data_IF_655727631072
#
_entry.id   IF_655727631072
#
_cell.length_a   1.000
_cell.length_b   1.000
_cell.length_c   1.000
_cell.angle_alpha   90.00
_cell.angle_beta   90.00
_cell.angle_gamma   90.00
#
_symmetry.space_group_name_H-M   'P 1'
#
loop_
_entity.id
_entity.type
_entity.pdbx_description
1 polymer ?
#
# COMPACT_ATOMS: atom_id res chain seq x y z
N UNK A 1 43.22 5.62 -43.43
CA UNK A 1 43.06 6.70 -42.33
C UNK A 1 41.51 6.20 -42.02
N UNK A 2 41.49 5.27 -41.02
CA UNK A 2 40.04 4.91 -41.39
C UNK A 2 39.37 6.16 -39.80
N UNK A 3 38.21 6.43 -39.89
CA UNK A 3 37.62 6.97 -39.65
C UNK A 3 36.48 6.73 -38.00
N UNK A 4 37.00 6.98 -37.13
CA UNK A 4 36.26 6.70 -35.83
C UNK A 4 34.80 6.57 -36.00
N UNK A 5 33.99 5.81 -35.67
CA UNK A 5 32.79 5.70 -35.29
C UNK A 5 32.65 6.32 -33.84
N UNK A 6 31.88 7.53 -33.64
CA UNK A 6 31.07 7.55 -32.14
C UNK A 6 29.93 6.58 -31.92
N UNK A 7 29.98 5.58 -30.92
CA UNK A 7 29.44 5.08 -30.42
C UNK A 7 28.35 5.51 -29.32
N UNK A 8 27.27 6.06 -28.77
CA UNK A 8 26.76 6.14 -27.44
C UNK A 8 25.96 7.21 -27.44
N UNK A 9 24.95 6.80 -28.23
CA UNK A 9 23.15 6.65 -27.75
C UNK A 9 22.91 5.78 -26.59
N UNK A 10 23.75 6.36 -25.43
CA UNK A 10 22.63 5.68 -24.21
C UNK A 10 21.37 5.82 -23.79
N UNK A 11 20.61 4.66 -23.63
CA UNK A 11 19.23 4.77 -24.13
C UNK A 11 18.92 5.00 -22.51
N UNK A 12 18.50 6.37 -22.48
CA UNK A 12 17.93 6.70 -20.93
C UNK A 12 16.82 6.27 -21.57
N UNK A 13 16.34 5.28 -20.82
CA UNK A 13 14.52 4.34 -20.07
C UNK A 13 14.51 5.77 -19.29
N UNK A 14 13.48 6.24 -20.23
CA UNK A 14 12.60 6.99 -19.87
C UNK A 14 11.74 7.11 -18.31
N UNK A 15 12.40 7.44 -17.03
CA UNK A 15 11.80 7.15 -15.86
C UNK A 15 10.96 8.09 -15.46
N UNK A 16 9.74 7.57 -16.23
CA UNK A 16 8.48 8.10 -15.96
C UNK A 16 8.25 8.64 -14.09
N UNK A 17 8.37 10.02 -13.66
CA UNK A 17 8.31 10.15 -12.52
C UNK A 17 7.27 9.66 -11.81
N UNK A 18 7.34 9.16 -10.59
CA UNK A 18 6.08 8.84 -9.69
C UNK A 18 4.75 9.65 -9.60
N UNK A 19 3.99 9.51 -9.91
CA UNK A 19 2.45 10.16 -9.82
C UNK A 19 1.56 10.65 -8.13
N UNK A 20 1.61 11.51 -7.73
CA UNK A 20 1.61 11.98 -6.67
C UNK A 20 -0.41 12.83 -6.83
N UNK A 21 -1.19 12.03 -6.34
CA UNK A 21 -2.60 13.06 -6.13
C UNK A 21 -2.53 13.67 -4.72
N UNK A 22 -2.56 14.94 -4.77
CA UNK A 22 -2.65 15.41 -3.11
C UNK A 22 -4.04 15.86 -3.53
N UNK A 23 -4.85 15.57 -2.13
CA UNK A 23 -6.27 15.86 -1.58
C UNK A 23 -6.18 16.53 -0.53
N UNK A 24 -6.35 18.24 -0.62
CA UNK A 24 -6.61 18.81 1.12
C UNK A 24 -7.26 20.04 0.50
N UNK A 25 -8.00 20.59 1.59
CA UNK A 25 -8.93 22.46 1.15
C UNK A 25 -8.02 23.23 1.46
N UNK A 26 -6.87 23.02 2.58
CA UNK A 26 -6.32 23.89 2.48
C UNK A 26 -5.30 24.07 1.87
N UNK A 27 -5.67 25.36 0.93
CA UNK A 27 -4.76 25.85 -0.51
C UNK A 27 -3.20 25.94 -0.39
N UNK A 28 -2.82 26.74 1.10
CA UNK A 28 -1.45 26.98 1.28
C UNK A 28 -0.44 25.81 1.93
N UNK A 29 -1.41 24.53 2.54
CA UNK A 29 -0.77 23.60 2.64
C UNK A 29 -0.43 22.51 1.30
N UNK A 30 -0.93 22.64 0.36
CA UNK A 30 -1.82 22.34 -0.53
C UNK A 30 -0.60 22.23 -1.66
N UNK A 31 -0.34 24.11 -2.01
CA UNK A 31 0.53 24.57 -2.61
C UNK A 31 2.48 24.39 -2.34
N UNK A 32 2.51 24.36 -1.02
CA UNK A 32 3.49 23.96 -0.57
C UNK A 32 4.39 22.62 -0.50
N UNK A 33 2.81 22.05 -0.07
CA UNK A 33 3.79 20.53 -0.60
C UNK A 33 3.82 19.90 -1.97
N UNK A 34 2.54 20.64 -2.92
CA UNK A 34 2.94 20.59 -4.06
C UNK A 34 4.32 20.59 -4.55
N UNK A 35 4.82 22.06 -4.19
CA UNK A 35 6.30 22.14 -4.57
C UNK A 35 7.13 21.43 -3.65
N UNK A 36 7.07 21.21 -2.47
CA UNK A 36 8.59 20.49 -2.44
C UNK A 36 8.01 18.84 -2.72
N UNK A 37 6.88 18.14 -3.21
CA UNK A 37 7.05 17.17 -4.24
C UNK A 37 7.57 16.62 -4.87
N UNK A 38 7.59 18.18 -5.94
CA UNK A 38 7.99 18.32 -7.10
C UNK A 38 9.46 18.78 -7.45
N UNK A 39 9.63 19.29 -6.22
CA UNK A 39 11.14 19.27 -6.29
C UNK A 39 12.24 18.22 -5.37
N UNK A 40 11.61 17.27 -5.00
CA UNK A 40 11.87 16.00 -4.49
C UNK A 40 11.67 14.99 -5.53
N UNK A 41 11.41 15.52 -7.10
CA UNK A 41 11.38 14.15 -8.11
C UNK A 41 9.64 13.55 -8.25
N UNK A 42 8.75 13.98 -8.09
CA UNK A 42 7.37 13.42 -8.01
C UNK A 42 6.78 14.60 -9.25
N UNK A 43 5.57 13.50 -9.96
CA UNK A 43 4.75 15.04 -10.24
C UNK A 43 3.86 14.79 -10.06
N UNK A 44 3.35 15.79 -9.24
CA UNK A 44 2.17 16.28 -8.20
C UNK A 44 0.93 16.67 -8.36
N UNK A 45 -0.16 16.56 -8.80
CA UNK A 45 -1.14 17.23 -8.86
C UNK A 45 -1.72 17.29 -7.57
N UNK A 46 -2.32 18.81 -7.21
CA UNK A 46 -3.05 19.01 -5.79
C UNK A 46 -4.32 19.71 -6.88
N UNK A 47 -5.30 18.43 -5.61
CA UNK A 47 -7.24 19.28 -5.98
C UNK A 47 -7.55 19.47 -4.19
N UNK A 48 -8.95 19.93 -3.89
CA UNK A 48 -9.40 20.50 -3.30
C UNK A 48 -10.64 19.95 -2.48
N UNK A 49 -11.04 19.26 -3.33
CA UNK A 49 -11.94 18.06 -2.69
C UNK A 49 -12.13 17.25 -3.52
N UNK A 50 -13.32 16.32 -3.10
CA UNK A 50 -13.52 14.97 -3.26
C UNK A 50 -14.20 14.65 -5.24
N UNK A 51 -14.83 15.65 -5.41
CA UNK A 51 -15.36 15.85 -7.05
C UNK A 51 -14.19 16.06 -8.14
N UNK A 52 -13.00 16.94 -7.29
CA UNK A 52 -11.87 16.89 -8.36
C UNK A 52 -11.00 15.68 -7.84
N UNK A 53 -11.02 15.48 -6.96
CA UNK A 53 -10.78 14.27 -7.11
C UNK A 53 -10.42 12.69 -7.96
N UNK A 54 -11.79 12.71 -7.78
CA UNK A 54 -12.62 11.65 -8.95
C UNK A 54 -12.38 11.81 -10.03
N UNK A 55 -12.63 12.75 -10.73
CA UNK A 55 -12.00 13.43 -12.07
C UNK A 55 -11.06 13.70 -12.32
N UNK A 56 -9.90 13.44 -11.33
CA UNK A 56 -8.41 13.28 -11.24
C UNK A 56 -8.16 11.88 -11.71
N UNK A 57 -9.14 10.97 -11.23
CA UNK A 57 -8.89 9.62 -10.76
C UNK A 57 -9.66 8.84 -12.10
N UNK A 58 -10.51 9.38 -13.34
CA UNK A 58 -11.05 9.32 -13.97
C UNK A 58 -10.13 9.86 -14.90
N UNK A 59 -9.15 10.46 -15.35
CA UNK A 59 -8.19 11.08 -16.48
C UNK A 59 -7.01 10.41 -16.57
N UNK A 60 -6.81 9.72 -15.78
CA UNK A 60 -5.50 9.01 -15.44
C UNK A 60 -4.79 8.39 -14.07
N UNK A 61 -3.89 7.84 -14.38
CA UNK A 61 -3.35 6.67 -13.04
C UNK A 61 -2.68 7.65 -12.29
N UNK A 62 -2.54 7.44 -10.51
CA UNK A 62 -1.91 7.55 -10.07
C UNK A 62 -1.21 6.36 -9.12
N UNK A 63 0.56 6.89 -8.62
CA UNK A 63 0.49 5.92 -8.22
C UNK A 63 0.82 5.57 -6.42
N UNK A 64 0.48 7.21 -5.83
CA UNK A 64 -0.14 7.19 -4.58
C UNK A 64 -1.23 8.32 -4.26
N UNK A 65 -1.99 8.45 -3.53
CA UNK A 65 -3.05 9.42 -2.93
C UNK A 65 -2.40 10.15 -1.85
N UNK A 66 -2.19 11.21 -1.60
CA UNK A 66 -1.93 11.85 -0.55
C UNK A 66 -3.63 12.38 -0.23
N UNK A 67 -4.17 12.27 0.96
CA UNK A 67 -5.40 12.01 1.80
C UNK A 67 -6.06 13.04 2.82
N UNK A 68 -6.59 14.19 2.75
CA UNK A 68 -6.71 14.50 3.75
C UNK A 68 -8.21 13.73 4.12
N UNK A 69 -8.49 13.93 5.66
CA UNK A 69 -8.95 13.49 6.54
C UNK A 69 -10.79 14.47 6.20
N UNK A 70 -9.91 15.63 7.03
CA UNK A 70 -10.94 16.42 6.80
C UNK A 70 -11.68 17.25 5.63
N UNK A 71 -12.17 16.77 4.76
CA UNK A 71 -12.58 17.38 3.45
C UNK A 71 -13.77 18.00 3.55
N UNK A 72 -14.57 18.93 2.58
CA UNK A 72 -15.76 19.68 2.90
C UNK A 72 -16.48 19.11 1.87
N UNK A 73 -17.49 18.31 2.75
CA UNK A 73 -18.77 17.33 1.84
C UNK A 73 -18.70 16.17 1.91
N UNK A 74 -17.03 15.62 1.94
CA UNK A 74 -16.90 14.35 2.37
C UNK A 74 -15.81 14.07 2.99
N UNK A 75 -15.74 13.03 4.25
CA UNK A 75 -14.75 12.42 5.03
C UNK A 75 -13.69 12.18 4.12
N UNK A 76 -12.10 12.05 4.11
CA UNK A 76 -11.58 11.29 3.70
C UNK A 76 -11.52 9.76 3.70
N UNK A 77 -11.92 9.27 5.25
CA UNK A 77 -12.30 7.86 5.27
C UNK A 77 -13.09 7.06 4.76
N UNK A 78 -14.20 8.21 4.06
CA UNK A 78 -15.24 7.33 3.23
C UNK A 78 -15.05 7.04 2.51
N UNK A 79 -13.94 8.27 1.36
CA UNK A 79 -13.25 8.08 0.11
C UNK A 79 -12.17 7.17 0.23
N UNK A 80 -11.58 6.57 1.23
CA UNK A 80 -11.16 5.71 1.30
C UNK A 80 -11.73 4.51 1.23
N UNK A 81 -12.61 4.41 2.11
CA UNK A 81 -14.01 3.31 2.00
C UNK A 81 -14.08 2.97 0.20
N UNK A 82 -14.93 3.57 -0.29
CA UNK A 82 -14.89 3.48 -1.41
C UNK A 82 -14.24 3.14 -2.24
N UNK A 83 -12.99 4.07 -2.42
CA UNK A 83 -12.19 3.41 -3.49
C UNK A 83 -11.60 2.23 -2.96
N UNK A 84 -11.14 1.50 -2.00
CA UNK A 84 -11.12 0.06 -1.52
C UNK A 84 -12.57 -1.02 -2.03
N UNK A 85 -13.66 -0.57 -1.91
CA UNK A 85 -14.36 -0.93 -2.28
C UNK A 85 -14.92 -1.47 -3.43
N UNK A 86 -14.22 -0.25 -4.62
CA UNK A 86 -14.41 -0.26 -6.29
C UNK A 86 -13.33 -1.21 -6.54
N UNK A 87 -12.44 -1.72 -5.15
CA UNK A 87 -11.29 -2.69 -6.04
C UNK A 87 -10.02 -1.49 -6.18
N UNK A 88 -10.14 -0.71 -6.07
CA UNK A 88 -8.53 0.20 -6.34
C UNK A 88 -7.58 0.35 -4.89
N UNK A 89 -6.69 -0.66 -5.49
CA UNK A 89 -5.49 -0.84 -4.37
C UNK A 89 -4.86 0.45 -4.65
N UNK A 90 -4.71 1.68 -5.36
CA UNK A 90 -3.58 2.80 -5.51
C UNK A 90 -3.07 3.11 -3.53
N UNK A 91 -2.05 2.81 -3.57
CA UNK A 91 -1.17 3.10 -2.20
C UNK A 91 -2.09 4.99 -1.35
N UNK A 92 -2.11 4.73 -0.64
CA UNK A 92 -2.99 6.14 0.27
C UNK A 92 -2.39 6.58 1.57
N UNK A 93 -1.98 7.43 1.57
CA UNK A 93 -1.00 8.35 3.10
C UNK A 93 -2.02 9.33 3.07
N UNK A 94 -2.56 8.99 4.48
CA UNK A 94 -3.87 9.78 5.15
C UNK A 94 -3.15 11.39 5.78
N UNK A 95 -3.77 12.36 6.25
CA UNK A 95 -3.58 13.31 6.47
C UNK A 95 -4.30 13.62 7.63
N UNK A 96 -3.94 13.84 9.35
CA UNK A 96 -4.62 13.75 10.24
C UNK A 96 -4.68 14.44 10.90
N UNK A 97 -5.60 15.26 11.89
CA UNK A 97 -5.27 16.16 12.84
C UNK A 97 -4.41 15.61 14.09
N UNK A 98 -3.69 16.21 14.64
CA UNK A 98 -3.12 15.47 15.98
C UNK A 98 -3.96 15.19 17.33
N UNK A 99 -3.88 13.99 17.55
CA UNK A 99 -4.73 13.84 18.68
C UNK A 99 -5.54 12.45 18.55
N UNK A 100 -6.09 12.43 17.03
CA UNK A 100 -7.10 11.15 16.93
C UNK A 100 -6.47 9.94 16.66
N UNK A 101 -6.04 9.67 17.85
CA UNK A 101 -5.59 7.92 17.82
C UNK A 101 -7.31 6.96 17.28
N UNK A 102 -8.31 7.47 17.32
CA UNK A 102 -9.36 6.56 16.61
C UNK A 102 -9.24 6.51 15.21
N UNK A 103 -9.08 8.01 14.61
CA UNK A 103 -9.65 8.19 13.09
C UNK A 103 -7.89 7.50 12.47
N UNK A 104 -6.99 7.65 13.35
CA UNK A 104 -5.69 6.96 12.66
C UNK A 104 -6.12 5.03 12.90
N UNK A 105 -6.62 4.63 13.70
CA UNK A 105 -7.05 3.24 13.74
C UNK A 105 -8.22 3.25 12.67
N UNK A 106 -9.52 3.71 12.52
CA UNK A 106 -10.04 3.51 11.73
C UNK A 106 -10.12 3.80 10.43
N UNK A 107 -9.10 4.32 10.20
CA UNK A 107 -8.61 4.44 9.01
C UNK A 107 -7.57 3.67 8.58
N UNK A 108 -7.06 3.27 9.06
CA UNK A 108 -5.86 1.57 9.06
C UNK A 108 -7.20 0.51 8.37
N UNK A 109 -8.18 0.64 9.55
CA UNK A 109 -8.86 -0.43 9.08
C UNK A 109 -9.43 -0.52 7.63
N UNK A 110 -10.23 0.87 7.35
CA UNK A 110 -10.31 1.30 6.05
C UNK A 110 -9.80 0.83 4.86
N UNK A 111 -8.36 1.07 5.38
CA UNK A 111 -7.26 0.39 4.42
C UNK A 111 -6.17 1.73 3.45
N UNK A 112 -6.17 2.84 4.78
CA UNK A 112 -4.64 3.89 4.15
C UNK A 112 -3.86 2.45 4.30
N UNK A 113 -2.24 3.24 3.79
CA UNK A 113 -0.96 1.95 3.95
C UNK A 113 -0.04 3.07 4.99
N UNK A 114 -0.54 4.49 5.22
CA UNK A 114 0.19 5.06 5.98
C UNK A 114 -0.45 6.04 6.23
N UNK A 115 -0.36 7.31 7.64
CA UNK A 115 -0.62 8.25 8.27
C UNK A 115 0.14 9.77 8.17
N UNK A 116 -0.14 10.49 8.37
CA UNK A 116 0.89 12.02 8.62
C UNK A 116 -0.35 13.21 9.47
N UNK A 117 0.34 13.11 10.82
CA UNK A 117 -0.32 13.96 11.66
C UNK A 117 0.13 15.45 11.25
N UNK A 118 -1.12 16.51 11.35
CA UNK A 118 -0.83 17.98 10.87
C UNK A 118 -0.76 18.71 12.67
N UNK A 119 0.24 19.63 12.38
CA UNK A 119 0.76 19.88 11.01
C UNK A 119 1.85 19.52 9.98
N UNK A 120 1.46 19.59 9.35
CA UNK A 120 2.66 18.42 8.13
C UNK A 120 3.85 19.16 8.16
N UNK A 121 4.71 18.25 8.13
CA UNK A 121 6.32 18.04 7.71
C UNK A 121 6.46 17.95 6.66
N UNK A 122 6.66 18.34 5.55
CA UNK A 122 7.07 17.75 4.17
C UNK A 122 7.76 17.16 4.33
N UNK A 123 9.42 16.61 5.13
CA UNK A 123 10.23 15.81 5.35
C UNK A 123 9.68 14.48 5.46
N UNK A 124 8.66 13.97 6.71
CA UNK A 124 8.44 13.40 6.77
C UNK A 124 6.85 12.45 6.00
N UNK A 125 6.58 13.63 5.81
CA UNK A 125 5.35 12.80 4.30
C UNK A 125 6.18 12.78 3.11
N UNK A 126 7.36 12.67 2.78
CA UNK A 126 8.07 12.30 2.27
C UNK A 126 8.89 11.11 2.33
N UNK A 127 9.37 10.72 3.46
CA UNK A 127 9.57 9.42 3.90
C UNK A 127 8.51 8.49 3.54
N UNK A 128 7.40 9.19 4.12
CA UNK A 128 6.20 8.27 4.19
C UNK A 128 5.88 7.87 3.19
N UNK A 129 5.74 8.41 2.04
CA UNK A 129 5.28 8.45 0.36
C UNK A 129 6.79 7.31 -0.07
N UNK A 130 8.02 7.34 -0.03
CA UNK A 130 8.79 6.96 -0.19
C UNK A 130 9.39 5.30 -0.04
N UNK A 131 8.39 5.70 1.31
CA UNK A 131 8.33 4.01 2.28
C UNK A 131 7.26 3.47 1.79
N UNK A 132 6.06 4.20 1.23
CA UNK A 132 4.83 3.21 0.53
C UNK A 132 5.35 2.66 -0.64
N UNK A 133 5.26 3.82 -1.31
CA UNK A 133 6.06 3.51 -3.28
C UNK A 133 7.34 1.72 -2.95
N UNK A 134 8.14 2.32 -2.51
CA UNK A 134 9.35 0.82 -2.31
C UNK A 134 8.51 -0.47 -1.97
N UNK A 135 7.57 -0.11 -1.34
CA UNK A 135 6.59 -1.49 -0.68
C UNK A 135 5.88 -1.68 -2.18
N UNK A 136 5.40 -0.82 -3.06
CA UNK A 136 4.70 -0.52 -4.55
C UNK A 136 5.11 -1.61 -5.68
N UNK A 137 6.64 -0.98 -5.46
CA UNK A 137 7.44 -0.70 -6.92
C UNK A 137 8.73 -0.99 -6.24
N UNK A 138 9.64 -2.60 -6.59
CA UNK A 138 10.57 -2.69 -6.91
C UNK A 138 11.48 -1.72 -7.25
N UNK A 139 12.49 -1.24 -6.59
CA UNK A 139 13.44 -0.12 -7.34
C UNK A 139 14.09 -1.25 -8.72
N UNK A 140 14.54 -1.08 -9.88
CA UNK A 140 15.04 -1.32 -10.87
C UNK A 140 16.40 -1.84 -10.60
N UNK A 141 16.61 -3.10 -10.12
CA UNK A 141 18.12 -3.54 -9.80
C UNK A 141 18.13 -3.76 -8.14
N UNK A 142 17.48 -3.56 -7.44
CA UNK A 142 17.18 -3.89 -6.47
C UNK A 142 17.18 -5.44 -6.14
N UNK A 143 18.69 -6.24 -5.20
CA UNK A 143 17.88 -7.55 -5.27
C UNK A 143 16.62 -7.57 -4.80
N UNK A 144 15.70 -8.74 -5.75
CA UNK A 144 14.55 -9.06 -5.58
C UNK A 144 14.87 -10.27 -4.52
N UNK A 145 13.65 -9.64 -3.17
CA UNK A 145 13.52 -10.72 -2.35
C UNK A 145 13.41 -12.21 -3.16
N UNK A 146 13.70 -13.24 -3.20
CA UNK A 146 13.89 -14.22 -4.10
C UNK A 146 12.34 -14.34 -4.60
N UNK A 147 12.17 -13.43 -6.38
CA UNK A 147 11.28 -13.53 -6.68
C UNK A 147 10.80 -14.70 -7.18
N UNK A 148 10.21 -15.45 -6.31
CA UNK A 148 9.15 -16.67 -6.47
C UNK A 148 8.12 -16.34 -6.91
N UNK A 149 7.42 -17.59 -7.36
CA UNK A 149 5.48 -17.76 -7.16
C UNK A 149 5.71 -18.63 -6.03
N UNK A 150 4.68 -18.04 -5.08
CA UNK A 150 3.82 -18.92 -3.67
C UNK A 150 2.87 -19.62 -4.52
N UNK A 151 2.59 -20.73 -4.74
CA UNK A 151 1.62 -21.57 -5.24
C UNK A 151 0.93 -21.56 -3.45
N UNK A 152 -0.43 -21.80 -3.61
CA UNK A 152 -1.26 -22.27 -2.29
C UNK A 152 -2.87 -22.62 -2.49
N UNK A 153 -3.30 -23.75 -2.96
CA UNK A 153 -4.55 -23.91 -3.63
C UNK A 153 -4.56 -23.35 -4.65
N UNK A 154 -5.79 -22.60 -4.90
CA UNK A 154 -6.23 -22.10 -5.79
C UNK A 154 -5.17 -20.50 -6.47
N UNK A 155 -4.79 -20.39 -5.31
CA UNK A 155 -3.81 -18.83 -5.07
C UNK A 155 -2.48 -19.14 -6.03
N UNK A 156 -1.87 -17.75 -6.76
CA UNK A 156 -0.65 -17.73 -6.79
C UNK A 156 -0.52 -16.83 -6.63
N UNK A 157 0.64 -16.28 -5.46
CA UNK A 157 0.96 -14.87 -5.24
C UNK A 157 2.11 -14.68 -6.19
N UNK A 158 2.63 -14.24 -6.59
CA UNK A 158 3.87 -13.42 -7.52
C UNK A 158 4.85 -12.58 -6.41
N UNK A 159 5.87 -12.38 -6.03
CA UNK A 159 6.63 -11.75 -4.96
C UNK A 159 6.90 -10.23 -5.87
N UNK A 160 7.44 -10.68 -6.70
CA UNK A 160 8.39 -9.88 -7.65
C UNK A 160 7.48 -9.20 -8.25
N UNK A 161 5.85 -9.36 -8.94
CA UNK A 161 4.84 -8.51 -9.55
C UNK A 161 3.71 -7.87 -8.10
N UNK A 162 3.97 -8.64 -7.11
CA UNK A 162 3.29 -8.31 -6.07
C UNK A 162 1.98 -8.36 -6.33
N UNK A 163 1.70 -9.84 -6.91
CA UNK A 163 0.49 -9.98 -7.64
C UNK A 163 -0.29 -11.05 -6.86
N UNK A 164 -1.42 -10.95 -6.76
CA UNK A 164 -2.35 -12.19 -6.08
C UNK A 164 -3.21 -13.25 -7.11
N UNK A 165 -2.87 -14.10 -7.53
CA UNK A 165 -3.91 -14.58 -8.43
C UNK A 165 -4.96 -15.64 -7.82
N UNK A 166 -6.00 -16.09 -8.42
CA UNK A 166 -6.86 -16.67 -7.79
C UNK A 166 -7.90 -18.01 -9.75
N UNK A 167 -7.12 -18.78 -9.47
CA UNK A 167 -7.56 -19.56 -11.18
C UNK A 167 -7.12 -18.34 -12.53
N UNK A 168 -5.90 -17.99 -12.30
CA UNK A 168 -5.67 -16.62 -12.99
C UNK A 168 -6.75 -16.00 -13.02
N UNK A 169 -7.04 -15.64 -12.37
CA UNK A 169 -8.00 -14.32 -12.04
C UNK A 169 -7.16 -13.48 -11.16
N UNK A 170 -6.99 -11.91 -11.67
CA UNK A 170 -5.86 -11.25 -10.73
C UNK A 170 -7.04 -10.70 -9.30
N UNK A 171 -6.64 -10.59 -8.37
CA UNK A 171 -6.97 -10.07 -6.92
C UNK A 171 -5.77 -8.92 -6.69
N UNK A 172 -6.50 -7.90 -6.66
CA UNK A 172 -5.94 -6.73 -6.16
C UNK A 172 -5.70 -6.66 -4.43
N UNK A 173 -4.56 -6.61 -4.34
CA UNK A 173 -3.88 -6.29 -2.78
C UNK A 173 -3.85 -4.79 -2.56
N UNK A 174 -3.89 -4.56 -1.30
CA UNK A 174 -3.29 -2.86 -0.72
C UNK A 174 -1.62 -3.48 -0.50
N UNK A 175 -1.01 -2.68 -0.41
CA UNK A 175 0.29 -2.96 0.11
C UNK A 175 0.68 -3.71 1.35
N UNK A 176 0.15 -2.98 2.19
CA UNK A 176 -0.13 -3.55 3.63
C UNK A 176 -0.86 -5.46 3.65
N UNK A 177 -1.81 -5.70 2.61
CA UNK A 177 -1.96 -6.37 2.73
C UNK A 177 -1.14 -7.60 1.65
N UNK A 178 -0.68 -7.04 0.81
CA UNK A 178 0.38 -8.13 0.41
C UNK A 178 1.55 -8.28 0.99
N UNK A 179 1.96 -6.72 2.06
CA UNK A 179 2.93 -7.55 2.83
C UNK A 179 2.70 -8.30 4.19
N UNK A 180 1.80 -8.49 4.69
CA UNK A 180 1.24 -9.28 5.88
C UNK A 180 1.22 -10.83 5.41
N UNK A 181 0.57 -10.97 4.05
CA UNK A 181 0.48 -12.00 3.34
C UNK A 181 1.90 -12.96 3.53
N UNK A 182 1.95 -11.82 2.39
CA UNK A 182 4.25 -12.65 2.31
C UNK A 182 5.07 -13.24 3.48
N UNK A 183 4.50 -12.46 4.43
CA UNK A 183 5.11 -12.73 5.58
C UNK A 183 4.65 -13.52 6.26
N UNK A 184 3.14 -13.81 6.32
CA UNK A 184 2.51 -15.73 6.58
C UNK A 184 2.54 -16.69 5.31
N UNK A 185 2.69 -16.28 4.17
CA UNK A 185 3.34 -17.23 3.12
C UNK A 185 4.95 -17.86 3.56
N UNK A 186 5.86 -16.88 3.93
CA UNK A 186 7.30 -17.23 4.22
C UNK A 186 7.27 -17.92 5.75
N UNK A 187 6.08 -17.95 6.43
CA UNK A 187 6.36 -18.69 8.17
C UNK A 187 5.23 -19.57 7.73
N UNK A 188 4.82 -20.65 7.03
CA UNK A 188 4.05 -21.78 6.84
C UNK A 188 3.66 -22.37 8.12
N UNK A 189 2.58 -22.73 8.98
CA UNK A 189 2.17 -23.46 9.83
C UNK A 189 3.17 -23.09 11.49
N UNK A 190 3.73 -21.37 11.10
CA UNK A 190 3.85 -20.91 12.77
C UNK A 190 3.64 -19.80 13.23
N UNK A 191 2.95 -19.88 14.14
CA UNK A 191 2.47 -18.89 14.79
C UNK A 191 2.72 -17.58 15.26
N UNK A 192 2.39 -16.46 14.43
CA UNK A 192 2.66 -15.11 14.93
C UNK A 192 2.39 -14.02 15.52
N UNK A 193 3.08 -13.37 16.90
CA UNK A 193 2.35 -12.41 17.05
C UNK A 193 2.03 -11.39 15.98
N UNK A 194 0.71 -10.53 16.50
CA UNK A 194 0.60 -9.38 16.01
C UNK A 194 1.91 -8.28 15.59
N UNK A 195 2.60 -7.85 16.71
CA UNK A 195 4.22 -7.61 16.62
C UNK A 195 5.27 -7.86 16.00
N UNK A 196 5.27 -9.07 15.89
CA UNK A 196 6.21 -9.89 14.64
C UNK A 196 5.37 -9.71 13.83
N UNK A 197 4.30 -9.71 13.06
CA UNK A 197 3.63 -9.97 12.22
C UNK A 197 3.91 -8.50 11.26
N UNK A 198 3.86 -7.26 12.46
CA UNK A 198 3.91 -5.91 11.77
C UNK A 198 5.68 -6.04 11.82
N UNK A 199 6.27 -5.82 12.24
CA UNK A 199 7.44 -6.21 12.44
C UNK A 199 8.49 -6.68 10.91
N UNK A 200 8.40 -8.15 10.79
CA UNK A 200 8.75 -8.57 9.54
C UNK A 200 8.06 -7.61 8.36
N UNK A 201 6.27 -7.12 8.35
CA UNK A 201 6.09 -7.16 7.45
C UNK A 201 6.05 -5.42 7.26
N UNK A 202 6.52 -4.60 7.90
CA UNK A 202 6.84 -3.13 7.62
C UNK A 202 8.02 -2.60 8.18
N UNK A 203 8.93 -3.54 8.67
CA UNK A 203 10.18 -2.69 9.27
C UNK A 203 9.96 -2.22 10.85
N UNK A 204 11.13 -1.98 11.52
CA UNK A 204 11.18 -1.34 12.58
C UNK A 204 10.55 -0.32 13.50
N UNK A 205 10.16 0.57 13.10
CA UNK A 205 9.60 2.25 12.61
C UNK A 205 8.18 2.42 13.08
N UNK A 206 7.49 1.48 13.28
CA UNK A 206 5.90 1.81 13.18
C UNK A 206 5.27 1.14 15.17
N UNK A 207 5.27 1.95 15.82
CA UNK A 207 4.29 1.16 17.10
C UNK A 207 2.86 1.78 17.34
N UNK A 208 2.25 2.83 16.09
CA UNK A 208 0.80 3.04 15.99
C UNK A 208 -0.36 1.97 15.21
N UNK A 209 0.53 0.57 14.94
CA UNK A 209 -0.02 -0.35 13.72
C UNK A 209 -0.87 -1.17 14.49
N UNK A 210 -0.75 -2.24 16.19
CA UNK A 210 -1.18 -3.00 16.50
C UNK A 210 -3.06 -3.50 16.46
N UNK A 211 -3.42 -2.23 16.23
CA UNK A 211 -4.94 -2.66 16.05
C UNK A 211 -5.79 -3.20 14.94
N UNK A 212 -4.76 -2.62 13.79
CA UNK A 212 -4.51 -2.82 12.29
C UNK A 212 -4.07 -3.92 11.46
N UNK A 213 -3.92 -4.98 11.89
CA UNK A 213 -3.33 -6.01 12.05
C UNK A 213 -4.40 -7.06 11.95
N UNK A 214 -5.31 -6.98 12.82
CA UNK A 214 -6.89 -7.83 12.77
C UNK A 214 -7.69 -7.80 11.69
N UNK A 215 -7.93 -6.13 11.30
CA UNK A 215 -7.90 -5.83 9.87
C UNK A 215 -7.80 -6.42 8.89
N UNK A 216 -6.37 -5.91 8.42
CA UNK A 216 -5.98 -6.95 7.38
C UNK A 216 -6.25 -8.09 7.11
N UNK A 217 -5.89 -8.52 8.52
CA UNK A 217 -6.00 -10.40 8.49
C UNK A 217 -7.94 -10.35 8.16
N UNK A 218 -8.59 -9.63 8.78
CA UNK A 218 -10.18 -10.01 8.44
C UNK A 218 -10.35 -9.55 6.85
N UNK A 219 -9.61 -8.77 5.87
CA UNK A 219 -9.99 -8.29 4.98
C UNK A 219 -8.54 -9.66 3.95
N UNK A 220 -8.01 -9.97 4.34
CA UNK A 220 -7.32 -11.51 3.45
C UNK A 220 -7.84 -12.66 3.16
N UNK A 221 -8.77 -13.14 4.76
CA UNK A 221 -9.63 -13.98 5.06
C UNK A 221 -10.87 -13.43 4.16
N UNK A 222 -11.41 -12.27 3.67
CA UNK A 222 -12.40 -12.37 2.51
C UNK A 222 -11.71 -12.50 1.51
N UNK A 223 -10.42 -12.57 1.06
CA UNK A 223 -10.00 -12.73 -0.59
C UNK A 223 -9.56 -13.94 -0.47
N UNK A 224 -9.63 -14.07 0.54
CA UNK A 224 -8.49 -16.13 0.41
C UNK A 224 -9.87 -17.05 0.13
N UNK A 225 -10.97 -16.82 1.84
CA UNK A 225 -11.69 -17.96 2.58
C UNK A 225 -12.66 -17.64 1.25
N UNK A 226 -13.52 -18.36 0.77
CA UNK A 226 -15.00 -18.89 0.15
C UNK A 226 -15.79 -18.81 1.33
N UNK A 227 -16.34 -18.96 2.59
CA UNK A 227 -16.65 -18.49 3.90
C UNK A 227 -15.29 -18.20 5.00
N UNK A 228 -15.67 -16.76 5.17
CA UNK A 228 -14.83 -16.20 6.40
C UNK A 228 -15.44 -16.60 7.56
N UNK A 229 -16.23 -17.41 7.74
CA UNK A 229 -16.22 -18.15 9.06
C UNK A 229 -15.66 -19.42 9.25
N UNK A 230 -14.98 -20.14 7.82
CA UNK A 230 -14.65 -21.04 8.16
C UNK A 230 -12.92 -21.24 7.83
N UNK A 231 -12.28 -20.25 9.04
CA UNK A 231 -11.06 -19.97 8.79
C UNK A 231 -10.03 -21.36 8.40
N UNK A 232 -10.06 -21.53 7.38
CA UNK A 232 -9.01 -23.14 6.69
C UNK A 232 -7.36 -22.19 6.62
N UNK A 233 -7.14 -20.91 5.92
CA UNK A 233 -5.82 -20.70 5.38
C UNK A 233 -5.54 -19.69 6.43
N UNK A 234 -5.77 -18.88 6.96
CA UNK A 234 -5.10 -17.69 7.97
C UNK A 234 -6.21 -18.26 9.21
N UNK A 235 -5.58 -18.58 9.89
CA UNK A 235 -6.09 -19.06 11.54
C UNK A 235 -5.77 -18.21 12.45
N UNK A 236 -6.65 -18.06 13.81
CA UNK A 236 -6.62 -17.21 15.08
C UNK A 236 -5.71 -18.18 15.97
N UNK A 237 -4.36 -18.51 16.65
CA UNK A 237 -3.92 -18.65 17.57
C UNK A 237 -4.24 -17.89 19.08
N UNK A 238 -4.97 -17.90 19.63
CA UNK A 238 -5.64 -17.26 20.69
C UNK A 238 -4.05 -17.01 21.40
N UNK A 239 -4.26 -15.56 22.51
CA UNK A 239 -3.07 -15.46 23.32
C UNK A 239 -1.51 -15.27 22.45
N UNK A 240 -1.79 -15.30 21.53
CA UNK A 240 -0.61 -15.30 20.48
C UNK A 240 -0.83 -15.00 19.31
N UNK A 241 -1.65 -15.11 18.46
CA UNK A 241 -1.55 -14.00 17.41
C UNK A 241 -2.39 -14.73 15.66
N UNK A 242 -1.42 -15.28 14.95
CA UNK A 242 -1.95 -15.13 13.67
C UNK A 242 -1.24 -16.91 12.50
N UNK A 243 -1.33 -18.00 12.29
CA UNK A 243 -0.71 -18.36 11.48
C UNK A 243 -1.62 -18.76 10.23
N UNK A 244 -0.63 -19.14 9.42
CA UNK A 244 -1.05 -19.58 8.04
C UNK A 244 -0.82 -21.10 7.89
N UNK A 245 -1.83 -21.81 7.30
CA UNK A 245 -1.68 -23.11 7.05
C UNK A 245 -2.25 -23.56 5.78
N UNK A 246 -1.18 -23.71 5.28
CA UNK A 246 -1.27 -24.08 3.42
C UNK A 246 -2.67 -25.38 3.46
N UNK A 247 -3.52 -25.06 2.67
CA UNK A 247 -4.38 -26.39 2.31
C UNK A 247 -3.22 -28.06 2.04
N UNK A 248 -3.85 -28.85 2.45
CA UNK A 248 -3.05 -29.67 1.97
C UNK A 248 -2.98 -30.14 0.51
N UNK A 249 -2.10 -30.56 -0.16
CA UNK A 249 -1.68 -31.09 -1.86
C UNK A 249 -2.91 -31.84 -2.02
N UNK A 250 -3.88 -31.44 -2.93
CA UNK A 250 -4.71 -32.46 -3.37
C UNK A 250 -3.69 -33.87 -4.15
N UNK A 251 -4.28 -34.90 -3.69
CA UNK A 251 -3.58 -36.15 -4.07
C UNK A 251 -3.63 -36.51 -5.34
#
# INVERSE_FOLDING_TARGET
MPGVAAAGDSGRMDETLPRVLLVDDDVRLRELLQRYLQSQGFEVRGVGDAAQMRQSLDRGHFDLIVLDLMLPGENGLEICRRLRGQGDATPIVMLTAKGDEIDRIVGLEIGADDYVPKPVNPRELLARIRSVLRRTRPAPGAPQPDGGEVVFGPFTLDLGRRELTRDGALLRLTSGEFAVLSVLLRHPRQPLSRDRLMSLARGREHEAFERSMDVTIARLRRLLEDDPRQLRLIQTVWGVGYVFVPPEAAP
#
